data_IF_573066489826
#
_entry.id   IF_573066489826
#
_cell.length_a   1.000
_cell.length_b   1.000
_cell.length_c   1.000
_cell.angle_alpha   90.00
_cell.angle_beta   90.00
_cell.angle_gamma   90.00
#
_symmetry.space_group_name_H-M   'P 1'
#
loop_
_entity.id
_entity.type
_entity.pdbx_description
1 polymer ?
#
# COMPACT_ATOMS: atom_id res chain seq x y z
N UNK A 1 32.47 -0.96 -13.16
CA UNK A 1 31.56 -1.50 -11.59
C UNK A 1 30.91 -0.66 -11.93
N UNK A 2 29.64 -1.30 -11.53
CA UNK A 2 28.05 -0.50 -11.75
C UNK A 2 28.03 -0.10 -10.83
N UNK A 3 27.01 1.49 -10.88
CA UNK A 3 27.20 2.36 -9.90
C UNK A 3 25.91 1.84 -9.07
N UNK A 4 25.55 1.99 -8.15
CA UNK A 4 24.41 1.89 -6.99
C UNK A 4 23.86 3.28 -7.14
N UNK A 5 22.43 3.53 -7.31
CA UNK A 5 22.03 4.91 -6.98
C UNK A 5 21.04 4.71 -6.09
N UNK A 6 21.57 5.39 -4.95
CA UNK A 6 20.48 5.90 -3.49
C UNK A 6 19.32 6.45 -3.78
N UNK A 7 17.75 6.19 -3.66
CA UNK A 7 16.95 7.29 -3.49
C UNK A 7 16.11 6.68 -2.11
N UNK A 8 16.36 8.07 -1.57
CA UNK A 8 16.25 7.72 -0.11
C UNK A 8 15.34 8.88 0.35
N UNK A 9 13.97 8.94 0.78
CA UNK A 9 13.33 9.51 1.20
C UNK A 9 13.15 10.60 2.78
N UNK A 10 13.61 11.68 3.03
CA UNK A 10 14.05 12.25 4.47
C UNK A 10 13.37 12.13 5.29
N UNK A 11 12.07 11.61 4.90
CA UNK A 11 10.49 11.71 5.76
C UNK A 11 10.72 10.48 6.17
N UNK A 12 11.11 9.53 5.48
CA UNK A 12 10.89 8.00 6.08
C UNK A 12 11.22 7.38 7.15
N UNK A 13 11.38 6.32 8.11
CA UNK A 13 11.98 5.84 9.62
C UNK A 13 11.78 6.45 10.55
N UNK A 14 10.67 7.36 10.52
CA UNK A 14 10.52 8.81 11.30
C UNK A 14 11.96 9.85 11.18
N UNK A 15 12.36 10.00 10.27
CA UNK A 15 13.45 10.81 9.77
C UNK A 15 14.88 10.62 9.59
N UNK A 16 15.13 8.73 10.28
CA UNK A 16 16.36 8.80 10.06
C UNK A 16 16.49 7.53 8.86
N UNK A 17 15.75 7.59 7.96
CA UNK A 17 15.94 6.33 6.49
C UNK A 17 16.98 6.95 5.63
N UNK A 18 17.85 8.10 5.47
CA UNK A 18 19.13 8.35 5.24
C UNK A 18 20.37 7.84 5.63
N UNK A 19 19.97 7.80 7.65
CA UNK A 19 21.21 7.11 8.70
C UNK A 19 21.24 5.61 7.88
N UNK A 20 20.15 5.20 8.29
CA UNK A 20 19.71 3.62 8.03
C UNK A 20 20.27 2.68 6.32
N UNK A 21 20.21 4.11 5.22
CA UNK A 21 20.79 4.05 4.39
C UNK A 21 21.88 3.40 4.01
N UNK A 22 22.99 4.16 5.26
CA UNK A 22 24.57 4.38 5.08
C UNK A 22 24.71 2.80 5.32
N UNK A 23 24.12 2.19 5.66
CA UNK A 23 24.72 0.21 5.56
C UNK A 23 25.01 -0.34 4.33
N UNK A 24 24.48 0.27 3.36
CA UNK A 24 24.62 0.16 1.98
C UNK A 24 26.02 0.93 1.52
N UNK A 25 26.69 1.65 2.27
CA UNK A 25 28.37 1.82 1.59
C UNK A 25 28.84 0.60 2.49
N UNK A 26 28.23 -0.42 3.21
CA UNK A 26 29.18 -1.74 3.53
C UNK A 26 29.42 -2.52 3.07
N UNK A 27 28.21 -2.81 1.64
CA UNK A 27 28.34 -3.47 1.14
C UNK A 27 28.42 -3.23 -0.26
N UNK A 28 28.79 -1.75 -0.89
CA UNK A 28 28.58 -1.53 -2.33
C UNK A 28 30.10 -0.35 -2.09
N UNK A 29 30.61 -0.32 -3.24
CA UNK A 29 31.86 0.61 -2.98
C UNK A 29 31.46 1.91 -3.73
N UNK A 30 30.85 2.03 -5.38
CA UNK A 30 30.89 2.86 -6.35
C UNK A 30 29.03 2.97 -6.22
N UNK A 31 28.57 4.33 -5.09
CA UNK A 31 27.20 4.16 -4.23
C UNK A 31 27.11 6.05 -4.08
N UNK A 32 26.14 6.30 -4.82
CA UNK A 32 25.55 7.52 -4.65
C UNK A 32 24.47 7.94 -4.08
N UNK A 33 24.12 9.12 -3.12
CA UNK A 33 22.68 9.24 -2.60
C UNK A 33 21.93 10.49 -3.53
N UNK A 34 20.51 10.45 -3.66
CA UNK A 34 19.82 11.14 -4.09
C UNK A 34 18.72 10.85 -3.02
N UNK A 35 18.27 12.40 -2.41
CA UNK A 35 17.28 12.65 -1.68
C UNK A 35 15.80 13.35 -2.94
N UNK A 36 15.01 11.88 -3.10
CA UNK A 36 14.20 11.85 -3.38
C UNK A 36 12.50 13.04 -4.07
N UNK A 37 12.93 13.94 -2.54
CA UNK A 37 12.15 14.82 -2.41
C UNK A 37 12.46 16.23 -3.30
N UNK A 38 13.62 15.62 -3.68
CA UNK A 38 14.93 17.03 -4.69
C UNK A 38 14.33 17.05 -5.91
N UNK A 39 13.80 15.59 -6.11
CA UNK A 39 13.78 15.20 -8.14
C UNK A 39 12.48 16.00 -8.35
N UNK A 40 12.66 16.92 -9.27
CA UNK A 40 11.46 17.75 -10.11
C UNK A 40 10.94 16.63 -11.05
N UNK A 41 11.27 16.45 -11.78
CA UNK A 41 10.66 15.36 -13.12
C UNK A 41 11.90 14.17 -13.08
N UNK A 42 11.26 13.01 -12.74
CA UNK A 42 11.57 11.63 -12.83
C UNK A 42 11.96 11.09 -14.15
N UNK A 43 11.16 12.05 -15.23
CA UNK A 43 11.72 11.84 -16.66
C UNK A 43 12.90 11.58 -16.84
N UNK A 44 13.63 13.03 -16.29
CA UNK A 44 15.07 13.44 -16.62
C UNK A 44 15.98 12.72 -16.01
N UNK A 45 15.44 12.75 -14.88
CA UNK A 45 16.46 12.17 -13.55
C UNK A 45 16.54 10.36 -14.21
N UNK A 46 15.76 9.53 -14.45
CA UNK A 46 16.42 8.66 -15.13
C UNK A 46 16.74 8.46 -16.39
N UNK A 47 16.98 9.64 -17.38
CA UNK A 47 17.32 9.85 -18.83
C UNK A 47 18.88 9.60 -18.73
N UNK A 48 18.94 10.67 -17.40
CA UNK A 48 20.29 11.26 -17.05
C UNK A 48 21.27 10.09 -16.41
N UNK A 49 20.91 8.88 -15.75
CA UNK A 49 21.70 7.63 -15.50
C UNK A 49 21.68 7.01 -16.60
N UNK A 50 22.99 5.74 -16.53
CA UNK A 50 23.17 5.06 -17.45
C UNK A 50 22.15 3.63 -16.79
N UNK A 51 21.63 3.26 -18.21
CA UNK A 51 20.93 1.65 -17.45
C UNK A 51 21.75 1.06 -17.50
N UNK A 52 23.49 0.85 -16.98
CA UNK A 52 23.26 -0.34 -16.24
C UNK A 52 23.46 -0.13 -14.60
N UNK A 53 23.42 1.61 -14.45
CA UNK A 53 23.05 1.67 -12.75
C UNK A 53 22.19 1.29 -12.07
N UNK A 54 22.26 0.49 -10.78
CA UNK A 54 21.21 -0.05 -10.04
C UNK A 54 20.60 0.91 -8.96
N UNK A 55 19.43 1.32 -9.31
CA UNK A 55 18.75 1.94 -8.10
C UNK A 55 18.13 1.45 -6.95
N UNK A 56 18.68 2.16 -6.20
CA UNK A 56 18.63 0.97 -5.09
C UNK A 56 17.06 2.17 -4.26
N UNK A 57 16.03 2.42 -4.07
CA UNK A 57 15.10 3.26 -3.44
C UNK A 57 14.66 2.61 -1.93
N UNK A 58 15.34 3.74 -0.48
CA UNK A 58 14.81 3.28 0.53
C UNK A 58 13.80 3.94 0.82
N UNK A 59 13.44 3.63 1.97
CA UNK A 59 11.95 4.13 2.42
C UNK A 59 11.01 2.65 3.01
N UNK A 60 10.04 3.24 3.47
CA UNK A 60 8.82 2.45 3.58
C UNK A 60 7.30 2.32 2.56
N UNK A 61 6.58 1.46 2.95
CA UNK A 61 6.05 1.38 2.09
C UNK A 61 5.13 2.36 1.43
N UNK A 62 4.97 3.55 1.98
CA UNK A 62 4.32 4.56 1.46
C UNK A 62 5.43 5.13 0.00
N UNK A 63 6.63 5.19 0.35
CA UNK A 63 7.98 5.72 -0.27
C UNK A 63 7.80 4.73 -1.38
N UNK A 64 7.57 3.37 -1.57
CA UNK A 64 7.34 3.06 -2.54
C UNK A 64 6.34 3.10 -3.77
N UNK A 65 5.51 3.49 -2.88
CA UNK A 65 4.25 3.64 -3.37
C UNK A 65 4.04 4.92 -4.20
N UNK A 66 4.69 6.06 -3.54
CA UNK A 66 4.69 7.43 -3.81
C UNK A 66 5.48 7.30 -5.20
N UNK A 67 6.89 6.77 -5.50
CA UNK A 67 7.72 6.59 -6.17
C UNK A 67 7.07 5.98 -7.77
N UNK A 68 5.98 5.10 -7.06
CA UNK A 68 5.27 4.04 -8.11
C UNK A 68 4.48 5.70 -8.82
N UNK A 69 3.73 6.11 -8.16
CA UNK A 69 2.79 6.83 -8.56
C UNK A 69 3.36 8.07 -9.18
N UNK A 70 4.44 8.73 -8.82
CA UNK A 70 5.25 9.56 -9.54
C UNK A 70 5.89 8.93 -10.62
N UNK A 71 6.77 8.25 -10.79
CA UNK A 71 7.23 7.29 -12.33
C UNK A 71 5.73 6.75 -13.28
N UNK A 72 4.40 7.49 -12.57
CA UNK A 72 3.45 6.54 -13.46
C UNK A 72 3.86 7.72 -15.49
N UNK A 73 3.98 6.87 -16.47
CA UNK A 73 4.72 6.68 -17.83
C UNK A 73 5.53 7.22 -17.84
N UNK A 74 6.86 7.32 -17.00
CA UNK A 74 8.21 7.14 -17.01
C UNK A 74 9.09 6.28 -17.56
N UNK A 75 9.72 5.82 -18.65
CA UNK A 75 10.57 4.90 -18.64
C UNK A 75 11.56 4.95 -18.31
N UNK A 76 11.39 3.54 -17.56
CA UNK A 76 12.46 3.37 -16.44
C UNK A 76 13.07 1.91 -17.02
N UNK A 77 14.81 1.77 -17.56
CA UNK A 77 15.22 0.87 -17.82
C UNK A 77 16.67 0.41 -16.82
N UNK A 78 16.35 0.98 -15.71
CA UNK A 78 17.70 0.48 -14.80
C UNK A 78 17.02 -0.22 -13.78
N UNK A 79 17.92 -1.81 -13.46
CA UNK A 79 17.17 -2.40 -12.14
C UNK A 79 16.86 -1.79 -11.33
N UNK A 80 15.64 -1.99 -10.60
CA UNK A 80 15.06 -1.12 -9.81
C UNK A 80 15.24 -2.39 -8.45
N UNK A 81 15.83 -1.84 -7.58
CA UNK A 81 16.19 -2.27 -6.06
C UNK A 81 15.51 -1.82 -4.95
N UNK A 82 15.00 -2.25 -3.69
CA UNK A 82 14.16 -2.25 -2.32
C UNK A 82 14.95 -2.18 -1.48
N UNK A 83 15.04 -1.35 -0.71
CA UNK A 83 15.50 -1.51 0.82
C UNK A 83 15.10 -0.89 1.34
N UNK A 84 13.99 -1.69 2.58
CA UNK A 84 13.09 -1.27 3.51
C UNK A 84 13.23 -0.96 4.49
N UNK A 85 13.23 0.44 4.82
CA UNK A 85 13.51 1.16 5.81
C UNK A 85 12.11 1.48 6.86
N UNK A 86 11.27 0.98 6.66
CA UNK A 86 10.08 1.52 7.06
C UNK A 86 9.75 1.14 8.51
N UNK A 87 8.94 1.32 9.31
CA UNK A 87 8.51 0.45 10.64
C UNK A 87 7.32 -0.51 10.00
N UNK A 88 6.23 -0.47 8.65
CA UNK A 88 5.36 -1.22 8.77
C UNK A 88 6.04 -2.62 7.76
N UNK A 89 6.51 -2.13 6.87
CA UNK A 89 6.64 -2.87 5.70
C UNK A 89 5.90 -3.98 5.55
N UNK A 90 4.56 -3.87 5.10
CA UNK A 90 3.71 -4.20 4.75
C UNK A 90 3.90 -5.60 3.24
N UNK A 91 4.81 -4.41 2.49
CA UNK A 91 4.86 -5.35 1.15
C UNK A 91 5.73 -6.20 1.34
N UNK A 92 6.89 -6.23 1.73
CA UNK A 92 8.52 -7.24 2.42
C UNK A 92 7.60 -8.30 2.81
N UNK A 93 6.62 -8.09 3.99
CA UNK A 93 6.19 -9.45 4.58
C UNK A 93 5.32 -10.11 3.95
N UNK A 94 4.64 -9.37 3.00
CA UNK A 94 4.10 -10.57 2.04
C UNK A 94 4.37 -10.92 0.74
N UNK A 95 5.85 -10.56 0.71
CA UNK A 95 6.84 -11.31 -0.24
C UNK A 95 7.27 -13.34 0.21
N UNK A 96 6.91 -12.69 1.38
CA UNK A 96 7.84 -14.26 2.56
C UNK A 96 9.02 -14.55 1.48
N UNK A 97 9.66 -13.46 1.24
CA UNK A 97 11.54 -13.15 1.20
C UNK A 97 11.90 -14.04 2.22
N UNK A 98 13.08 -15.24 1.62
CA UNK A 98 14.60 -15.92 2.25
C UNK A 98 14.97 -15.07 2.99
N UNK A 99 15.28 -14.93 4.25
CA UNK A 99 16.56 -14.56 4.81
C UNK A 99 17.85 -14.32 4.22
N UNK A 100 18.00 -13.13 3.55
CA UNK A 100 18.69 -12.68 2.50
C UNK A 100 20.17 -11.91 2.96
N UNK A 101 20.78 -12.33 2.24
CA UNK A 101 22.18 -11.65 2.81
C UNK A 101 22.27 -10.34 2.37
N UNK A 102 22.41 -9.75 1.39
CA UNK A 102 21.26 -8.55 0.40
C UNK A 102 20.31 -8.10 1.40
N UNK A 103 20.15 -6.81 1.92
CA UNK A 103 19.24 -6.32 2.64
C UNK A 103 18.22 -5.30 1.22
N UNK A 104 18.61 -5.62 0.59
CA UNK A 104 17.98 -4.99 -0.73
C UNK A 104 17.54 -6.34 -1.93
N UNK A 105 16.41 -5.71 -2.18
CA UNK A 105 15.75 -6.47 -3.50
C UNK A 105 15.08 -6.38 -4.43
N UNK A 106 15.31 -7.06 -5.72
CA UNK A 106 14.62 -6.37 -7.22
C UNK A 106 13.17 -6.00 -7.08
N UNK A 107 12.88 -5.23 -7.58
CA UNK A 107 11.32 -5.03 -7.11
C UNK A 107 10.36 -4.59 -8.40
N UNK A 108 11.29 -4.04 -9.94
CA UNK A 108 10.62 -4.36 -11.21
C UNK A 108 9.15 -4.99 -11.44
N UNK A 109 9.39 -6.37 -11.25
CA UNK A 109 8.43 -6.82 -11.67
C UNK A 109 7.00 -6.86 -10.73
N UNK A 110 7.15 -6.18 -9.47
CA UNK A 110 6.00 -5.86 -8.55
C UNK A 110 5.92 -4.24 -9.27
N UNK A 111 6.33 -3.39 -9.42
CA UNK A 111 6.19 -2.06 -9.79
C UNK A 111 5.40 -2.23 -11.28
N UNK A 112 5.72 -3.05 -12.05
CA UNK A 112 4.86 -2.51 -13.31
C UNK A 112 3.60 -2.99 -13.48
N UNK A 113 3.13 -3.98 -13.04
CA UNK A 113 1.90 -5.14 -12.28
C UNK A 113 0.78 -4.37 -11.36
N UNK A 114 1.26 -3.12 -10.94
CA UNK A 114 0.37 -2.05 -9.95
C UNK A 114 -0.98 -2.31 -10.00
N UNK A 115 -2.18 -2.70 -9.63
CA UNK A 115 -3.39 -2.12 -9.71
C UNK A 115 -3.43 -1.03 -9.76
N UNK A 116 -4.78 0.04 -10.21
CA UNK A 116 -5.34 1.30 -10.16
C UNK A 116 -6.41 1.33 -9.40
N UNK A 117 -6.44 2.70 -8.86
CA UNK A 117 -8.01 2.67 -7.82
C UNK A 117 -8.37 3.85 -8.81
N UNK A 118 -9.65 3.94 -8.49
CA UNK A 118 -10.34 5.28 -9.42
C UNK A 118 -11.11 5.91 -8.37
N UNK A 119 -10.75 7.44 -7.93
CA UNK A 119 -11.44 8.22 -6.69
C UNK A 119 -11.95 9.04 -7.36
N UNK A 120 -13.14 9.81 -7.38
CA UNK A 120 -13.82 10.83 -8.31
C UNK A 120 -13.30 10.65 -9.52
N UNK A 121 -12.69 10.38 -10.51
CA UNK A 121 -11.95 10.48 -11.38
C UNK A 121 -10.81 10.48 -11.36
N UNK A 122 -10.13 10.56 -10.55
CA UNK A 122 -8.25 10.74 -10.45
C UNK A 122 -8.16 9.07 -10.15
N UNK A 123 -6.92 8.35 -10.71
CA UNK A 123 -6.08 7.72 -10.44
C UNK A 123 -4.96 7.73 -9.87
N UNK A 124 -4.90 6.54 -8.91
CA UNK A 124 -3.86 6.20 -8.42
C UNK A 124 -3.33 4.79 -8.34
N UNK A 125 -2.17 4.21 -7.98
CA UNK A 125 -1.31 3.32 -8.03
C UNK A 125 -1.41 2.86 -6.48
N UNK A 126 -2.02 1.54 -6.32
CA UNK A 126 -1.38 1.01 -4.97
C UNK A 126 -0.68 0.06 -5.01
N UNK A 127 0.05 -0.42 -3.66
CA UNK A 127 1.22 -1.48 -3.95
C UNK A 127 0.90 -2.40 -2.96
N UNK A 128 -0.27 -2.44 -1.36
CA UNK A 128 -0.58 -3.48 -0.85
C UNK A 128 -1.33 -2.99 -0.55
N UNK A 129 -2.99 -2.28 -0.68
CA UNK A 129 -4.52 -2.13 -0.80
C UNK A 129 -4.72 -0.72 -0.90
N UNK A 130 -6.45 -0.60 -0.92
CA UNK A 130 -7.24 0.36 -0.67
C UNK A 130 -8.16 -0.21 0.33
N UNK A 131 -7.60 0.81 1.65
CA UNK A 131 -8.93 0.24 3.27
C UNK A 131 -10.30 1.55 2.88
N UNK A 132 -11.18 1.15 3.22
CA UNK A 132 -12.34 1.67 3.28
C UNK A 132 -13.54 1.07 4.47
N UNK A 133 -13.88 1.84 5.14
CA UNK A 133 -14.62 2.06 6.14
C UNK A 133 -13.58 2.27 7.69
N UNK A 134 -13.70 1.76 9.02
CA UNK A 134 -13.25 1.97 10.20
C UNK A 134 -11.65 2.24 9.88
N UNK A 135 -11.03 1.79 8.91
CA UNK A 135 -9.35 1.82 8.62
C UNK A 135 -9.15 3.19 7.90
N UNK A 136 -9.88 3.86 7.04
CA UNK A 136 -10.13 5.14 6.56
C UNK A 136 -10.18 6.12 7.50
N UNK A 137 -11.39 5.79 8.27
CA UNK A 137 -11.58 6.46 9.53
C UNK A 137 -9.72 6.77 10.55
N UNK A 138 -9.45 5.37 11.23
CA UNK A 138 -8.12 5.63 11.19
C UNK A 138 -7.11 6.24 10.93
N UNK A 139 -7.28 6.04 9.41
CA UNK A 139 -5.98 6.98 9.10
C UNK A 139 -6.44 8.59 9.34
N UNK A 140 -7.78 8.77 8.93
CA UNK A 140 -7.65 10.63 9.34
C UNK A 140 -7.57 11.04 10.39
N UNK A 141 -7.93 10.24 11.82
CA UNK A 141 -7.55 10.25 12.86
C UNK A 141 -5.68 10.45 13.55
N UNK A 142 -5.47 9.59 12.67
CA UNK A 142 -3.81 9.93 12.52
C UNK A 142 -3.01 10.85 11.75
N UNK A 143 -3.59 11.47 10.99
CA UNK A 143 -3.43 12.36 10.19
C UNK A 143 -3.61 13.88 10.72
N UNK A 144 -4.80 14.11 11.50
CA UNK A 144 -4.99 14.72 12.33
C UNK A 144 -4.41 14.56 14.04
N UNK A 145 -3.75 13.83 14.21
CA UNK A 145 -3.06 13.52 15.36
C UNK A 145 -1.17 13.99 15.15
N UNK A 146 -0.91 13.78 13.76
CA UNK A 146 0.31 13.86 13.11
C UNK A 146 0.56 15.89 13.23
N UNK A 147 -1.00 16.79 12.73
CA UNK A 147 -0.63 17.55 12.38
C UNK A 147 -0.86 18.45 14.04
N UNK A 148 -1.56 17.59 14.92
CA UNK A 148 -1.42 18.10 15.99
C UNK A 148 -0.14 18.30 16.70
N UNK A 149 0.50 17.28 16.69
CA UNK A 149 1.86 16.90 16.86
C UNK A 149 3.04 18.26 16.60
N UNK A 150 3.20 18.53 15.04
CA UNK A 150 3.60 19.14 14.78
C UNK A 150 3.45 20.65 14.76
N UNK A 151 1.87 20.91 14.77
CA UNK A 151 1.73 22.58 15.61
C UNK A 151 2.06 22.97 16.93
N UNK A 152 2.03 21.82 17.91
CA UNK A 152 2.09 21.85 18.97
C UNK A 152 3.66 21.79 19.73
N UNK A 153 4.34 21.04 19.08
CA UNK A 153 5.61 20.84 19.28
C UNK A 153 5.44 19.55 20.47
N UNK A 154 4.53 19.02 20.79
CA UNK A 154 4.72 18.04 21.70
C UNK A 154 4.91 16.56 21.21
N UNK A 155 5.56 15.85 21.98
CA UNK A 155 5.80 14.39 21.00
C UNK A 155 4.98 13.20 21.29
N UNK A 156 3.77 13.52 20.67
CA UNK A 156 2.12 12.67 20.93
C UNK A 156 2.58 11.62 19.87
N UNK A 157 2.85 10.34 20.55
CA UNK A 157 2.63 8.91 20.32
C UNK A 157 1.08 8.51 19.77
N UNK A 158 1.49 8.31 18.45
CA UNK A 158 0.26 7.70 17.74
C UNK A 158 0.00 6.46 17.63
N UNK A 159 -1.44 5.79 18.49
CA UNK A 159 -0.95 4.65 18.58
C UNK A 159 -2.83 4.20 18.00
N UNK A 160 -2.45 3.41 16.87
CA UNK A 160 -3.61 2.74 16.22
C UNK A 160 -4.17 1.92 16.82
N UNK A 161 -3.97 1.20 17.57
CA UNK A 161 -4.91 0.26 18.27
C UNK A 161 -5.85 1.09 19.09
N UNK A 162 -5.41 1.99 20.03
CA UNK A 162 -6.26 2.74 20.42
C UNK A 162 -6.87 3.97 19.60
N UNK A 163 -6.94 3.98 18.32
CA UNK A 163 -7.80 4.92 17.41
C UNK A 163 -8.70 3.65 16.74
N UNK A 164 -8.32 2.84 16.98
CA UNK A 164 -9.04 1.71 16.64
C UNK A 164 -9.94 1.22 17.60
N UNK A 165 -9.93 1.17 18.68
CA UNK A 165 -10.68 1.20 19.57
C UNK A 165 -11.68 1.73 19.84
N UNK A 166 -11.37 3.23 19.85
CA UNK A 166 -12.15 4.11 20.22
C UNK A 166 -13.51 4.26 18.90
N UNK A 167 -12.57 4.03 17.72
CA UNK A 167 -13.54 5.05 16.13
C UNK A 167 -14.48 3.34 16.68
N UNK A 168 -14.31 2.02 17.27
CA UNK A 168 -15.23 0.84 17.10
C UNK A 168 -16.34 1.40 17.58
N UNK A 169 -16.04 1.54 18.91
CA UNK A 169 -16.86 2.10 20.22
C UNK A 169 -17.54 3.07 20.03
N UNK A 170 -17.07 4.61 19.80
CA UNK A 170 -17.62 5.43 20.23
C UNK A 170 -17.60 6.53 18.81
N UNK A 171 -17.15 6.60 17.77
CA UNK A 171 -16.86 7.46 16.63
C UNK A 171 -17.37 6.82 15.54
N UNK A 172 -16.92 6.18 14.95
CA UNK A 172 -17.16 5.06 13.72
C UNK A 172 -18.66 4.90 13.69
N UNK A 173 -19.36 4.71 12.06
CA UNK A 173 -20.70 4.26 13.01
C UNK A 173 -20.41 3.50 11.39
N UNK A 174 -21.38 1.94 10.99
CA UNK A 174 -21.07 1.53 10.25
C UNK A 174 -21.74 1.81 9.35
N UNK A 175 -21.65 1.59 7.98
CA UNK A 175 -22.55 1.95 6.78
C UNK A 175 -23.11 0.51 5.97
N UNK A 176 -24.35 0.73 4.90
CA UNK A 176 -24.41 0.31 4.20
C UNK A 176 -23.80 0.15 2.78
N UNK A 177 -23.49 -0.84 2.25
CA UNK A 177 -22.04 -1.23 0.76
C UNK A 177 -23.07 -2.05 -0.28
N UNK A 178 -22.45 -1.43 -1.24
CA UNK A 178 -22.68 -2.35 -2.40
C UNK A 178 -21.37 -2.68 -2.98
N UNK A 179 -20.92 -3.92 -3.15
CA UNK A 179 -19.77 -4.27 -3.85
C UNK A 179 -19.75 -4.65 -5.15
N UNK A 180 -19.76 -4.58 -6.25
CA UNK A 180 -19.69 -5.10 -7.82
C UNK A 180 -18.17 -6.03 -8.05
N UNK A 181 -18.19 -6.86 -7.87
CA UNK A 181 -17.24 -7.60 -8.62
C UNK A 181 -17.37 -8.01 -9.95
N UNK A 182 -16.17 -7.86 -10.94
CA UNK A 182 -17.21 -7.84 -12.43
C UNK A 182 -18.10 -8.43 -12.72
N UNK A 183 -19.04 -6.96 -12.45
CA UNK A 183 -20.41 -6.77 -12.88
C UNK A 183 -21.08 -8.02 -12.01
N UNK A 184 -20.86 -8.50 -11.30
CA UNK A 184 -22.06 -9.37 -9.87
C UNK A 184 -21.84 -8.54 -8.95
N UNK A 185 -23.00 -8.33 -8.43
CA UNK A 185 -23.01 -7.28 -7.17
C UNK A 185 -23.86 -7.58 -6.27
N UNK A 186 -23.32 -7.21 -4.78
CA UNK A 186 -23.64 -7.52 -3.47
C UNK A 186 -23.52 -7.07 -2.67
N UNK A 187 -25.19 -6.87 -1.67
CA UNK A 187 -25.44 -5.58 -1.10
C UNK A 187 -25.49 -6.08 0.44
N UNK A 188 -24.90 -5.24 0.98
CA UNK A 188 -24.29 -5.76 2.55
C UNK A 188 -24.89 -4.52 3.28
N UNK A 189 -25.41 -4.62 4.72
CA UNK A 189 -25.63 -3.74 5.86
C UNK A 189 -25.15 -3.72 6.85
N UNK A 190 -24.55 -2.73 7.27
CA UNK A 190 -23.66 -2.78 8.39
C UNK A 190 -22.21 -2.91 8.37
N UNK A 191 -21.33 -2.48 7.23
CA UNK A 191 -20.10 -2.70 7.01
C UNK A 191 -19.09 -1.95 7.84
N UNK A 192 -18.62 -2.48 8.55
CA UNK A 192 -17.19 -1.98 9.12
C UNK A 192 -16.24 -1.48 8.77
N UNK A 193 -15.87 -2.20 7.41
CA UNK A 193 -14.26 -2.38 6.81
C UNK A 193 -14.67 -3.29 5.48
N UNK A 194 -13.98 -2.79 4.33
CA UNK A 194 -14.51 -3.25 2.94
C UNK A 194 -13.06 -2.44 2.04
N UNK A 195 -11.96 -3.57 2.65
CA UNK A 195 -10.78 -3.39 1.75
C UNK A 195 -10.71 -3.94 0.83
N UNK A 196 -10.23 -3.31 -0.40
CA UNK A 196 -9.64 -4.05 -1.40
C UNK A 196 -7.98 -4.25 -1.61
N UNK A 197 -7.51 -5.14 -1.78
CA UNK A 197 -6.28 -6.13 -1.69
C UNK A 197 -5.52 -5.93 -2.95
N UNK A 198 -4.41 -5.76 -2.86
CA UNK A 198 -3.72 -6.56 -3.95
C UNK A 198 -2.45 -7.65 -3.62
N UNK A 199 -2.05 -7.67 -2.19
CA UNK A 199 -1.37 -8.06 -1.09
C UNK A 199 -2.05 -8.41 -0.27
N UNK A 200 -1.58 -9.40 0.81
CA UNK A 200 -1.96 -10.25 2.10
C UNK A 200 -2.51 -8.98 3.22
N UNK A 201 -1.51 -8.49 2.90
CA UNK A 201 -0.93 -7.08 4.67
C UNK A 201 -1.26 -6.12 3.65
N UNK A 202 -1.95 -5.05 4.91
CA UNK A 202 -2.05 -3.66 4.96
C UNK A 202 -1.91 -2.97 6.07
N UNK A 203 -1.62 -1.96 6.36
CA UNK A 203 -1.89 -0.99 7.83
C UNK A 203 -1.09 -1.59 9.07
N UNK A 204 0.23 -2.28 8.68
CA UNK A 204 1.10 -2.12 9.83
C UNK A 204 1.04 -3.97 10.59
N UNK A 205 -0.03 -4.29 9.26
CA UNK A 205 0.17 -6.59 9.40
C UNK A 205 -1.16 -7.10 9.71
N UNK A 206 -2.47 -6.22 9.26
CA UNK A 206 -3.52 -6.38 9.03
C UNK A 206 -3.28 -7.46 7.94
N UNK A 207 -4.34 -8.59 7.64
CA UNK A 207 -3.85 -9.47 6.70
C UNK A 207 -5.69 -9.80 6.29
N UNK A 208 -6.59 -8.94 5.67
CA UNK A 208 -7.74 -8.87 5.39
C UNK A 208 -8.54 -10.13 4.57
N UNK A 209 -7.39 -10.36 3.30
CA UNK A 209 -7.48 -11.53 2.62
C UNK A 209 -6.33 -12.02 2.58
N UNK A 210 -6.52 -13.73 3.39
CA UNK A 210 -5.18 -13.85 3.73
C UNK A 210 -4.37 -15.09 2.39
N UNK A 211 -5.65 -15.43 1.22
CA UNK A 211 -5.39 -16.55 0.16
C UNK A 211 -5.12 -15.06 -1.05
N UNK A 212 -4.91 -14.08 -0.55
CA UNK A 212 -4.72 -12.93 -2.01
C UNK A 212 -3.15 -13.51 -2.20
N UNK A 213 -2.83 -13.23 -3.46
CA UNK A 213 -1.44 -13.42 -3.55
C UNK A 213 -0.96 -12.29 -5.19
N UNK A 214 -0.40 -11.12 -4.67
CA UNK A 214 0.16 -9.97 -5.61
C UNK A 214 0.54 -10.67 -6.65
N UNK A 215 1.35 -11.96 -6.57
CA UNK A 215 1.54 -12.19 -8.02
C UNK A 215 1.44 -13.20 -8.75
N UNK A 216 0.05 -13.67 -8.37
CA UNK A 216 -0.98 -14.85 -8.94
C UNK A 216 -1.31 -14.56 -10.45
N UNK A 217 -1.03 -14.96 -11.57
CA UNK A 217 -1.27 -15.35 -12.86
C UNK A 217 -2.02 -14.55 -13.50
N UNK A 218 -3.25 -14.49 -12.80
CA UNK A 218 -4.70 -14.02 -13.05
C UNK A 218 -4.50 -12.24 -12.98
N UNK A 219 -4.12 -12.27 -11.97
CA UNK A 219 -3.40 -10.54 -11.53
C UNK A 219 -5.31 -10.07 -10.80
N UNK A 220 -5.33 -10.90 -10.11
CA UNK A 220 -6.60 -10.70 -9.81
C UNK A 220 -6.89 -10.07 -8.07
N UNK A 221 -7.40 -8.70 -7.82
CA UNK A 221 -7.59 -8.29 -5.91
C UNK A 221 -8.98 -8.94 -5.56
N UNK A 222 -8.63 -8.54 -4.21
CA UNK A 222 -9.53 -9.33 -3.52
C UNK A 222 -10.27 -8.07 -2.68
N UNK A 223 -11.20 -8.09 -2.19
CA UNK A 223 -11.99 -7.26 -1.08
C UNK A 223 -12.65 -8.29 -0.20
N UNK A 224 -12.06 -8.09 1.15
CA UNK A 224 -13.15 -8.55 2.35
C UNK A 224 -13.42 -7.38 2.65
N UNK A 225 -14.98 -7.65 2.95
CA UNK A 225 -16.51 -7.19 3.82
C UNK A 225 -16.64 -7.32 4.98
N UNK A 226 -16.29 -6.60 5.67
CA UNK A 226 -16.73 -7.22 7.18
C UNK A 226 -17.78 -6.53 7.82
N UNK A 227 -19.09 -7.87 8.17
CA UNK A 227 -20.52 -6.99 7.79
C UNK A 227 -21.49 -7.36 9.06
N UNK A 228 -22.33 -6.65 9.46
CA UNK A 228 -23.49 -7.41 10.17
C UNK A 228 -23.30 -8.03 11.85
N UNK A 229 -21.95 -7.20 11.79
CA UNK A 229 -21.31 -7.04 13.67
C UNK A 229 -22.13 -6.51 14.47
N UNK A 230 -22.12 -6.62 15.40
CA UNK A 230 -22.50 -5.20 16.42
C UNK A 230 -20.91 -4.75 17.10
N UNK A 231 -21.08 -3.70 17.81
CA UNK A 231 -19.28 -3.24 17.69
C UNK A 231 -18.35 -4.11 19.05
N UNK A 232 -18.97 -4.73 19.83
CA UNK A 232 -18.58 -5.74 20.52
C UNK A 232 -18.14 -6.80 19.84
N UNK A 233 -18.65 -7.60 19.15
CA UNK A 233 -18.68 -8.69 18.45
C UNK A 233 -17.39 -7.90 16.96
N UNK A 234 -17.17 -7.24 16.82
CA UNK A 234 -16.59 -6.40 15.81
C UNK A 234 -15.16 -5.93 16.59
N UNK A 235 -15.10 -5.71 17.54
CA UNK A 235 -14.13 -5.50 18.30
C UNK A 235 -13.45 -6.90 19.05
N UNK A 236 -14.21 -7.85 19.11
CA UNK A 236 -13.55 -9.20 19.45
C UNK A 236 -12.69 -9.70 18.23
N UNK A 237 -13.51 -9.47 17.31
CA UNK A 237 -12.96 -10.09 15.66
C UNK A 237 -11.84 -9.52 15.14
N UNK A 238 -11.48 -8.03 15.55
CA UNK A 238 -10.63 -7.39 14.60
C UNK A 238 -9.21 -7.43 14.72
N UNK A 239 -8.63 -8.11 16.25
CA UNK A 239 -7.36 -9.02 16.15
C UNK A 239 -6.94 -9.94 15.27
N UNK A 240 -8.22 -10.85 15.11
CA UNK A 240 -7.62 -12.29 14.27
C UNK A 240 -7.83 -11.86 13.44
N UNK A 241 -7.73 -10.43 12.29
CA UNK A 241 -7.66 -10.15 10.93
C UNK A 241 -6.01 -10.09 10.96
N UNK A 242 -5.22 -10.11 11.71
CA UNK A 242 -3.62 -9.95 11.92
C UNK A 242 -2.53 -11.21 11.53
N UNK A 243 -4.22 -12.37 11.59
CA UNK A 243 -3.45 -13.93 11.81
C UNK A 243 -4.23 -14.32 10.15
N UNK A 244 -5.20 -13.54 9.96
CA UNK A 244 -5.98 -14.20 9.05
C UNK A 244 -7.01 -14.79 9.32
N UNK A 245 -7.64 -15.00 11.10
CA UNK A 245 -8.33 -16.10 11.30
C UNK A 245 -10.03 -15.66 11.70
N UNK A 246 -10.10 -14.42 10.95
CA UNK A 246 -11.46 -13.51 10.82
C UNK A 246 -12.37 -14.50 9.77
N UNK A 247 -11.48 -15.51 8.84
CA UNK A 247 -12.44 -15.77 7.47
C UNK A 247 -13.62 -16.56 8.18
N UNK A 248 -12.88 -17.49 9.31
CA UNK A 248 -13.99 -18.75 10.29
C UNK A 248 -15.46 -17.93 10.68
N UNK A 249 -15.67 -16.27 10.70
CA UNK A 249 -17.04 -15.84 10.93
C UNK A 249 -17.66 -15.90 9.55
N UNK A 250 -17.85 -16.73 9.11
CA UNK A 250 -18.73 -16.29 7.38
C UNK A 250 -20.17 -15.83 7.42
N UNK A 251 -20.98 -15.64 8.70
CA UNK A 251 -21.74 -14.90 8.64
C UNK A 251 -21.48 -13.36 8.76
N UNK A 252 -20.24 -12.74 8.95
CA UNK A 252 -19.87 -11.97 9.22
C UNK A 252 -18.65 -11.16 7.93
N UNK A 253 -17.80 -11.83 7.37
CA UNK A 253 -16.98 -11.92 6.74
C UNK A 253 -17.26 -12.74 5.20
N UNK A 254 -17.24 -12.00 4.25
CA UNK A 254 -16.92 -12.22 2.81
C UNK A 254 -15.51 -11.82 2.37
N UNK A 255 -15.36 -12.84 1.36
CA UNK A 255 -13.94 -12.46 0.84
C UNK A 255 -14.33 -12.78 -0.89
N UNK A 256 -14.26 -11.48 -1.57
CA UNK A 256 -14.60 -11.60 -2.92
C UNK A 256 -13.67 -11.43 -4.11
N UNK A 257 -13.46 -12.11 -4.91
CA UNK A 257 -11.88 -11.87 -6.11
C UNK A 257 -12.51 -11.63 -7.30
N UNK A 258 -11.72 -11.01 -8.08
CA UNK A 258 -12.14 -10.18 -9.12
C UNK A 258 -10.78 -9.72 -10.01
N UNK A 259 -11.12 -8.90 -11.45
CA UNK A 259 -10.51 -8.13 -11.77
C UNK A 259 -10.72 -6.42 -11.72
N UNK A 260 -12.16 -6.41 -11.08
CA UNK A 260 -12.72 -5.08 -11.07
C UNK A 260 -13.49 -4.96 -10.34
N UNK A 261 -13.29 -4.05 -9.36
CA UNK A 261 -14.24 -4.15 -7.63
C UNK A 261 -14.47 -2.75 -8.05
N UNK A 262 -15.70 -2.47 -7.43
CA UNK A 262 -16.31 -1.61 -7.15
C UNK A 262 -16.94 -1.54 -5.53
N UNK A 263 -16.89 -0.56 -4.62
CA UNK A 263 -17.37 -0.07 -3.25
C UNK A 263 -17.94 0.99 -3.52
N UNK A 264 -19.39 0.89 -3.06
CA UNK A 264 -20.08 2.07 -2.90
C UNK A 264 -21.00 2.14 -1.75
N UNK A 265 -20.31 3.11 -0.91
CA UNK A 265 -21.25 3.29 0.57
C UNK A 265 -22.46 4.33 0.60
N UNK A 266 -23.50 3.90 1.50
CA UNK A 266 -24.52 4.99 1.64
C UNK A 266 -24.26 6.32 2.01
N UNK A 267 -22.96 6.85 2.44
CA UNK A 267 -22.86 7.91 2.61
C UNK A 267 -21.14 7.69 2.85
N UNK A 268 -20.70 9.17 2.52
CA UNK A 268 -19.21 9.42 2.53
C UNK A 268 -18.56 8.92 3.39
N UNK A 269 -17.39 8.61 3.56
CA UNK A 269 -16.40 8.52 4.58
C UNK A 269 -15.03 8.24 3.94
N UNK A 270 -13.98 8.20 5.12
CA UNK A 270 -12.38 8.38 4.38
C UNK A 270 -12.45 6.92 3.84
N UNK A 271 -11.67 7.10 2.93
CA UNK A 271 -10.37 5.80 2.46
C UNK A 271 -9.24 6.54 2.40
N UNK A 272 -8.58 5.53 2.82
CA UNK A 272 -7.15 5.27 2.56
C UNK A 272 -6.51 4.28 0.92
N UNK A 273 -5.02 4.84 0.43
CA UNK A 273 -4.80 4.03 -0.11
C UNK A 273 -3.39 4.12 0.34
N UNK A 274 -3.00 2.59 0.48
CA UNK A 274 -1.30 2.58 1.05
C UNK A 274 -1.05 3.54 2.19
N UNK A 275 -2.37 3.77 3.07
CA UNK A 275 -2.17 4.67 4.38
C UNK A 275 -2.26 6.22 3.96
N UNK A 276 -2.42 6.62 2.81
CA UNK A 276 -2.90 8.18 2.19
C UNK A 276 -4.44 8.36 1.98
N UNK A 277 -4.97 9.33 3.15
CA UNK A 277 -5.81 9.79 3.54
C UNK A 277 -6.64 10.24 2.56
N UNK A 278 -7.66 10.21 1.37
CA UNK A 278 -8.78 10.37 0.80
C UNK A 278 -10.36 10.76 1.85
N UNK A 279 -10.46 12.09 1.79
CA UNK A 279 -11.91 12.41 2.71
C UNK A 279 -13.00 12.40 1.46
N UNK A 280 -13.96 12.26 2.54
CA UNK A 280 -15.31 12.55 1.69
C UNK A 280 -15.69 11.61 0.44
N UNK A 281 -15.54 10.31 0.20
CA UNK A 281 -15.60 8.90 -0.49
C UNK A 281 -16.82 8.08 -0.20
N UNK A 282 -17.83 8.42 -1.17
CA UNK A 282 -18.83 7.58 -1.40
C UNK A 282 -18.73 6.34 -2.27
N UNK A 283 -17.62 6.16 -3.26
CA UNK A 283 -17.03 4.67 -3.85
C UNK A 283 -16.10 5.16 -4.47
N UNK A 284 -15.38 4.11 -4.75
CA UNK A 284 -14.12 3.75 -5.37
C UNK A 284 -14.26 2.62 -6.55
N UNK A 285 -13.28 2.31 -7.33
CA UNK A 285 -13.61 1.84 -7.91
C UNK A 285 -11.92 1.21 -8.41
N UNK A 286 -11.53 -0.03 -7.98
CA UNK A 286 -10.14 -0.68 -8.03
C UNK A 286 -10.04 -1.45 -9.01
N UNK A 287 -9.44 -1.71 -10.11
CA UNK A 287 -8.70 -2.64 -11.38
C UNK A 287 -7.19 -2.98 -11.15
N UNK A 288 -7.52 -4.45 -11.45
CA UNK A 288 -6.45 -5.13 -11.36
C UNK A 288 -5.30 -4.41 -12.64
N UNK A 289 -4.29 -5.13 -12.52
CA UNK A 289 -2.95 -4.28 -13.49
C UNK A 289 -3.70 -5.18 -15.17
N UNK A 290 -3.87 -6.03 -14.94
CA UNK A 290 -5.05 -6.75 -16.30
C UNK A 290 -5.70 -5.99 -17.22
N UNK A 291 -6.63 -5.68 -16.08
CA UNK A 291 -7.83 -4.62 -16.23
C UNK A 291 -7.54 -3.07 -16.56
N UNK A 292 -6.55 -2.49 -16.21
CA UNK A 292 -6.15 -1.30 -16.42
C UNK A 292 -5.45 -1.42 -17.90
N UNK A 293 -5.64 -0.46 -18.46
CA UNK A 293 -4.18 -0.21 -20.38
C UNK A 293 -3.14 0.41 -19.40
N UNK A 294 -2.56 -0.87 -20.19
CA UNK A 294 -0.97 -0.60 -20.22
C UNK A 294 -0.62 1.08 -19.76
N UNK A 295 -0.29 1.28 -18.98
CA UNK A 295 0.32 2.87 -18.52
C UNK A 295 1.36 3.12 -18.45
N UNK A 296 2.20 2.16 -18.04
CA UNK A 296 3.81 2.09 -18.28
C UNK A 296 4.23 1.15 -19.43
N UNK A 297 5.35 1.71 -20.50
CA UNK A 297 6.16 0.41 -20.74
C UNK A 297 7.76 0.48 -19.83
N UNK A 298 7.35 0.02 -19.27
CA UNK A 298 8.54 -0.34 -18.45
C UNK A 298 9.46 -1.54 -18.77
N UNK A 299 10.36 -1.16 -19.93
CA UNK A 299 11.38 -1.92 -20.41
C UNK A 299 12.20 -3.06 -19.33
N UNK A 300 11.29 -4.18 -18.88
CA UNK A 300 12.24 -5.11 -18.27
C UNK A 300 13.31 -5.80 -18.54
N UNK A 301 14.62 -5.34 -18.38
CA UNK A 301 15.81 -6.34 -19.60
C UNK A 301 15.51 -7.57 -19.22
N UNK A 302 15.20 -8.18 -20.34
CA UNK A 302 15.08 -9.59 -20.49
C UNK A 302 16.34 -9.99 -19.78
N UNK A 303 16.06 -10.67 -18.42
CA UNK A 303 17.14 -11.93 -17.96
C UNK A 303 17.65 -12.91 -18.65
N UNK A 304 18.96 -12.22 -19.76
CA UNK A 304 19.44 -13.77 -19.70
C UNK A 304 19.91 -14.66 -18.80
N UNK A 305 19.26 -15.38 -18.47
CA UNK A 305 19.74 -17.00 -17.72
C UNK A 305 21.02 -17.15 -18.01
N UNK A 306 22.09 -17.40 -17.72
CA UNK A 306 23.08 -18.15 -17.93
C UNK A 306 22.98 -19.22 -16.73
#
# INVERSE_FOLDING_TARGET
>A
MERKVVLYNPKAGNGTCKEDAKVLDILYENIVYFDMMQIENYADFFASLDPADDVILCGGDGTLNRFANDTAGVTVRNPLYYFATGTGNDFVRDLDLPDFADPSFRVNEYLCNLPVVTVRGKEYRFLNGVGYGIDGYCCEEGDRLRIKRDETGKNLKINYTVIVIKGLLFHYKPTNAVVTVDGVTHTYKKVWLAPTMNGRYYGGGLMPTPAQDRMNEEKTLSVMVLHRAGKLKTLLMFPSIFKGGHIKYKKHVDILTGHRIKVEFDRPVPLQIDGETVLDVRSYEARSANAAQKTIDWEVPECTVC
#
